data_IF_604457203808
#
_entry.id   IF_604457203808
#
_cell.length_a   1.000
_cell.length_b   1.000
_cell.length_c   1.000
_cell.angle_alpha   90.00
_cell.angle_beta   90.00
_cell.angle_gamma   90.00
#
_symmetry.space_group_name_H-M   'P 1'
#
loop_
_entity.id
_entity.type
_entity.pdbx_description
1 polymer ?
#
# COMPACT_ATOMS: atom_id res chain seq x y z
N UNK A 1 36.48 5.61 -20.89
CA UNK A 1 35.92 5.12 -21.94
C UNK A 1 35.24 4.57 -22.22
N UNK A 2 35.50 3.02 -21.13
CA UNK A 2 34.12 1.62 -21.79
C UNK A 2 32.69 1.87 -20.70
N UNK A 3 33.56 2.49 -19.86
CA UNK A 3 31.90 3.21 -18.79
C UNK A 3 31.23 4.21 -19.43
N UNK A 4 31.83 5.05 -20.44
CA UNK A 4 30.88 5.98 -21.01
C UNK A 4 30.33 4.78 -22.37
N UNK A 5 30.82 4.08 -23.03
CA UNK A 5 30.11 3.65 -24.00
C UNK A 5 28.85 2.79 -23.52
N UNK A 6 29.03 2.08 -22.05
CA UNK A 6 27.98 1.50 -21.00
C UNK A 6 26.49 2.59 -21.33
N UNK A 7 27.08 4.02 -20.59
CA UNK A 7 26.18 5.00 -20.63
C UNK A 7 25.62 5.59 -21.44
N UNK A 8 26.01 4.93 -22.72
CA UNK A 8 25.76 5.26 -24.60
C UNK A 8 25.13 4.71 -24.80
N UNK A 9 24.52 3.45 -24.22
CA UNK A 9 23.86 2.33 -24.77
C UNK A 9 22.25 2.73 -25.39
N UNK A 10 21.91 2.33 -26.24
CA UNK A 10 20.93 2.77 -27.25
C UNK A 10 19.39 2.74 -26.03
N UNK A 11 19.63 1.63 -25.20
CA UNK A 11 18.19 1.83 -24.44
C UNK A 11 17.86 2.33 -23.27
N UNK A 12 18.91 3.32 -22.84
CA UNK A 12 18.84 4.20 -21.59
C UNK A 12 18.70 5.41 -22.91
N UNK A 13 19.25 5.92 -23.67
CA UNK A 13 19.42 7.21 -24.47
C UNK A 13 18.14 6.89 -24.84
N UNK A 14 16.93 6.20 -25.40
CA UNK A 14 15.72 5.85 -25.70
C UNK A 14 14.68 6.33 -24.72
N UNK A 15 14.98 5.99 -23.44
CA UNK A 15 14.10 5.88 -22.34
C UNK A 15 14.49 7.67 -22.25
N UNK A 16 15.56 8.58 -22.47
CA UNK A 16 15.98 9.58 -22.07
C UNK A 16 16.47 9.55 -20.04
N UNK A 17 17.00 8.41 -20.25
CA UNK A 17 17.74 8.89 -18.72
C UNK A 17 18.79 8.77 -18.84
N UNK A 18 19.76 10.30 -17.44
CA UNK A 18 20.78 10.43 -17.65
C UNK A 18 21.59 9.19 -16.50
N UNK A 19 22.29 9.11 -16.09
CA UNK A 19 23.77 7.87 -15.19
C UNK A 19 24.43 8.69 -14.56
N UNK A 20 24.70 8.85 -13.45
CA UNK A 20 25.38 9.62 -12.82
C UNK A 20 26.45 8.22 -12.08
N UNK A 21 27.28 8.33 -12.00
CA UNK A 21 28.75 6.82 -11.30
C UNK A 21 29.31 8.20 -10.68
N UNK A 22 28.92 7.82 -9.32
CA UNK A 22 30.25 8.28 -8.05
C UNK A 22 31.99 7.88 -8.21
N UNK A 23 32.71 8.89 -8.34
CA UNK A 23 34.07 8.69 -8.37
C UNK A 23 34.50 7.17 -7.69
N UNK A 24 34.04 6.96 -6.45
CA UNK A 24 34.46 5.62 -5.53
C UNK A 24 33.92 4.49 -6.05
N UNK A 25 32.74 4.50 -7.14
CA UNK A 25 32.68 3.59 -7.72
C UNK A 25 33.92 3.01 -8.82
N UNK A 26 34.13 4.18 -9.47
CA UNK A 26 35.00 3.77 -10.63
C UNK A 26 36.48 3.41 -10.14
N UNK A 27 36.90 4.47 -9.09
CA UNK A 27 37.84 3.92 -8.24
C UNK A 27 37.80 2.13 -7.86
N UNK A 28 37.12 1.11 -7.29
CA UNK A 28 36.42 -0.05 -6.77
C UNK A 28 36.81 -0.91 -7.95
N UNK A 29 36.10 -0.01 -9.51
CA UNK A 29 35.72 -1.17 -10.24
C UNK A 29 37.25 -0.85 -10.98
N UNK A 30 38.34 -0.43 -10.79
CA UNK A 30 39.68 -0.33 -11.31
C UNK A 30 40.19 -0.88 -10.36
N UNK A 31 40.08 -0.99 -9.33
CA UNK A 31 41.23 -1.63 -8.21
C UNK A 31 40.46 -3.46 -8.43
N UNK A 32 39.24 -3.63 -8.52
CA UNK A 32 38.57 -4.77 -7.96
C UNK A 32 38.88 -5.31 -10.12
N UNK A 33 38.47 -4.74 -10.95
CA UNK A 33 38.25 -5.05 -12.11
C UNK A 33 39.81 -5.67 -13.39
N UNK A 34 40.99 -5.07 -12.17
CA UNK A 34 42.13 -5.20 -12.65
C UNK A 34 42.69 -6.81 -12.51
N UNK A 35 43.02 -7.55 -13.65
CA UNK A 35 43.49 -9.11 -13.47
C UNK A 35 44.94 -8.81 -14.48
N UNK A 36 46.38 -9.21 -13.30
CA UNK A 36 47.48 -9.18 -14.57
C UNK A 36 47.06 -10.48 -15.05
N UNK A 37 46.77 -11.41 -14.86
CA UNK A 37 46.19 -13.09 -16.54
C UNK A 37 45.21 -12.58 -17.01
N UNK A 38 44.22 -11.58 -17.03
CA UNK A 38 43.40 -11.69 -18.54
C UNK A 38 43.05 -10.07 -18.72
N UNK A 39 43.70 -9.42 -18.47
CA UNK A 39 43.89 -7.95 -18.83
C UNK A 39 42.47 -7.26 -19.14
N UNK A 40 42.40 -6.36 -20.22
CA UNK A 40 41.63 -5.43 -20.10
C UNK A 40 40.23 -6.42 -20.80
N UNK A 41 40.02 -7.31 -20.98
CA UNK A 41 38.46 -8.25 -21.26
C UNK A 41 37.98 -8.80 -20.01
N UNK A 42 39.30 -9.28 -18.68
CA UNK A 42 38.11 -9.34 -17.56
C UNK A 42 37.20 -7.80 -17.08
N UNK A 43 38.30 -6.48 -17.03
CA UNK A 43 37.71 -5.99 -16.82
C UNK A 43 36.63 -5.19 -17.51
N UNK A 44 36.54 -5.24 -18.59
CA UNK A 44 35.37 -5.12 -19.35
C UNK A 44 33.80 -5.92 -18.73
N UNK A 45 34.29 -7.22 -18.42
CA UNK A 45 32.91 -8.24 -17.83
C UNK A 45 32.69 -7.75 -16.11
N UNK A 46 33.98 -7.55 -15.69
CA UNK A 46 33.36 -6.68 -14.41
C UNK A 46 32.77 -5.65 -14.22
N UNK A 47 33.27 -4.36 -15.48
CA UNK A 47 32.26 -3.35 -15.48
C UNK A 47 30.76 -3.72 -16.00
N UNK A 48 30.63 -4.65 -16.79
CA UNK A 48 28.89 -4.85 -16.76
C UNK A 48 28.40 -5.32 -16.10
N UNK A 49 28.65 -6.23 -15.34
CA UNK A 49 28.30 -7.05 -14.18
C UNK A 49 28.17 -6.15 -12.59
N UNK A 50 29.27 -5.25 -12.69
CA UNK A 50 28.98 -4.25 -11.90
C UNK A 50 28.38 -3.19 -11.82
N UNK A 51 28.17 -2.55 -12.90
CA UNK A 51 27.54 -1.33 -13.49
C UNK A 51 26.04 -1.69 -14.23
N UNK A 52 25.86 -2.34 -15.61
CA UNK A 52 25.00 -2.89 -16.03
C UNK A 52 24.05 -3.41 -14.86
N UNK A 53 24.08 -4.19 -14.44
CA UNK A 53 23.10 -4.69 -13.36
C UNK A 53 22.71 -3.77 -12.68
N UNK A 54 22.56 -3.17 -11.72
CA UNK A 54 22.44 -2.53 -11.05
C UNK A 54 21.24 -1.19 -11.48
N UNK A 55 22.18 -0.59 -13.07
CA UNK A 55 21.10 -0.17 -14.28
C UNK A 55 20.26 -1.00 -14.43
N UNK A 56 20.03 -1.76 -14.28
CA UNK A 56 18.78 -2.83 -15.45
C UNK A 56 17.69 -3.01 -14.42
N UNK A 57 18.34 -3.15 -12.88
CA UNK A 57 17.35 -3.16 -12.02
C UNK A 57 16.57 -2.31 -11.88
N UNK A 58 17.03 -1.18 -11.51
CA UNK A 58 16.41 0.05 -11.72
C UNK A 58 15.33 0.55 -12.47
N UNK A 59 16.00 0.28 -14.05
CA UNK A 59 15.19 0.38 -14.85
C UNK A 59 13.66 -0.23 -15.37
N UNK A 60 13.76 -1.43 -14.84
CA UNK A 60 12.65 -2.88 -14.59
C UNK A 60 11.98 -2.16 -13.73
N UNK A 61 12.13 -1.93 -12.51
CA UNK A 61 11.60 -2.43 -11.03
C UNK A 61 10.95 -1.17 -11.05
N UNK A 62 11.67 0.02 -11.59
CA UNK A 62 10.62 1.28 -10.78
C UNK A 62 10.06 2.07 -12.74
N UNK A 63 10.33 0.98 -13.46
CA UNK A 63 9.81 2.40 -14.71
C UNK A 63 10.30 4.13 -14.83
N UNK A 64 11.28 4.00 -14.29
CA UNK A 64 11.76 5.97 -14.07
C UNK A 64 11.05 6.44 -15.55
N UNK A 65 10.15 7.25 -14.99
CA UNK A 65 10.12 8.51 -16.31
C UNK A 65 11.14 9.37 -16.68
N UNK A 66 11.20 9.58 -17.87
CA UNK A 66 11.89 10.27 -19.10
C UNK A 66 12.81 11.73 -18.23
N UNK A 67 14.13 11.64 -17.98
CA UNK A 67 14.65 12.87 -17.67
C UNK A 67 15.34 12.27 -16.30
N UNK A 68 14.89 11.11 -15.50
CA UNK A 68 15.16 10.79 -14.75
C UNK A 68 16.99 10.50 -14.61
N UNK A 69 17.52 10.40 -13.45
CA UNK A 69 18.90 10.39 -13.08
C UNK A 69 18.91 9.03 -12.18
N UNK A 70 19.67 7.80 -12.61
CA UNK A 70 20.19 7.01 -12.17
C UNK A 70 21.63 7.00 -11.49
N UNK A 71 21.78 6.77 -10.25
CA UNK A 71 23.34 6.96 -9.28
C UNK A 71 23.81 6.16 -9.22
N UNK A 72 24.70 5.60 -9.19
CA UNK A 72 25.67 4.69 -9.12
C UNK A 72 26.62 5.03 -7.87
N UNK A 73 26.76 4.03 -6.59
CA UNK A 73 27.72 4.73 -5.85
C UNK A 73 27.81 3.28 -4.97
N UNK A 74 29.28 3.56 -4.43
CA UNK A 74 29.11 2.46 -3.40
C UNK A 74 28.93 2.26 -1.96
N UNK A 75 28.72 1.36 -1.53
CA UNK A 75 27.36 0.61 -0.28
C UNK A 75 28.21 -0.10 0.27
N UNK A 76 28.56 -0.52 1.48
CA UNK A 76 28.93 -1.51 2.42
C UNK A 76 29.80 -2.87 1.42
N UNK A 77 31.09 -2.30 0.31
CA UNK A 77 31.62 -2.88 -0.47
C UNK A 77 31.26 -3.49 -1.81
N UNK A 78 30.25 -3.14 -2.11
CA UNK A 78 29.03 -3.45 -3.15
C UNK A 78 28.85 -1.91 -4.08
N UNK A 79 28.37 -2.44 -5.12
CA UNK A 79 28.17 -1.04 -6.44
C UNK A 79 26.37 -1.12 -6.20
N UNK A 80 25.75 -0.07 -5.48
CA UNK A 80 24.23 0.04 -5.68
C UNK A 80 23.77 1.10 -6.28
N UNK A 81 22.24 0.97 -6.17
CA UNK A 81 22.58 2.27 -7.42
C UNK A 81 21.00 2.95 -6.90
N UNK A 82 20.57 4.30 -6.41
CA UNK A 82 20.25 5.32 -6.42
C UNK A 82 18.66 5.84 -7.52
N UNK A 83 17.71 6.04 -8.11
CA UNK A 83 17.32 6.65 -9.15
C UNK A 83 16.47 8.19 -8.49
N UNK A 84 16.91 8.69 -8.41
CA UNK A 84 16.76 10.37 -8.80
C UNK A 84 15.56 10.69 -9.89
N UNK A 85 14.36 11.08 -9.39
CA UNK A 85 13.53 11.48 -9.85
C UNK A 85 13.57 12.93 -11.04
N UNK A 86 13.46 12.97 -12.12
CA UNK A 86 13.27 14.31 -12.79
C UNK A 86 12.75 15.29 -12.04
N UNK A 87 13.28 17.05 -11.65
CA UNK A 87 12.72 17.71 -10.68
C UNK A 87 11.33 18.02 -11.09
N UNK A 88 10.83 17.98 -12.66
CA UNK A 88 9.18 18.18 -13.09
C UNK A 88 8.39 16.68 -12.98
N UNK A 89 8.96 15.70 -12.76
CA UNK A 89 8.39 14.09 -12.41
C UNK A 89 8.30 14.41 -10.63
N UNK A 90 9.63 15.05 -9.54
CA UNK A 90 8.92 15.37 -8.18
C UNK A 90 7.88 16.43 -8.12
N UNK A 91 7.86 17.48 -8.70
CA UNK A 91 7.16 18.59 -8.81
C UNK A 91 5.72 18.16 -8.69
N UNK A 92 5.95 17.27 -9.70
CA UNK A 92 4.29 16.93 -9.66
C UNK A 92 3.81 15.50 -8.44
N UNK A 93 4.70 15.32 -7.85
CA UNK A 93 3.96 14.45 -6.64
C UNK A 93 5.33 15.29 -5.34
N UNK A 94 4.10 15.43 -4.27
CA UNK A 94 5.23 15.76 -2.84
C UNK A 94 5.42 17.55 -2.43
N UNK A 95 4.44 18.45 -3.24
CA UNK A 95 4.63 19.80 -2.36
C UNK A 95 2.84 19.32 -1.99
N UNK A 96 3.44 18.87 -0.83
CA UNK A 96 1.39 18.66 -0.16
C UNK A 96 1.47 20.15 0.52
N UNK A 97 1.08 20.90 0.14
CA UNK A 97 1.00 22.21 1.05
C UNK A 97 0.13 21.22 2.21
N UNK A 98 0.38 21.61 3.74
CA UNK A 98 -0.48 21.37 4.48
C UNK A 98 -1.42 21.73 4.49
N UNK A 99 -2.31 22.52 3.39
CA UNK A 99 -3.37 23.01 3.16
C UNK A 99 -4.46 21.63 2.74
N UNK A 100 -3.32 20.51 2.05
CA UNK A 100 -3.79 19.37 1.01
C UNK A 100 -3.89 17.94 1.70
N UNK A 101 -3.24 17.76 3.03
CA UNK A 101 -3.83 16.57 3.65
C UNK A 101 -5.29 16.40 3.74
N UNK A 102 -5.93 15.42 3.57
CA UNK A 102 -7.35 15.40 4.01
C UNK A 102 -8.00 15.25 4.72
N UNK A 103 -8.80 16.00 5.50
CA UNK A 103 -9.14 16.01 7.37
C UNK A 103 -9.36 14.68 7.79
N UNK A 104 -9.36 13.54 6.73
CA UNK A 104 -10.08 12.42 7.45
C UNK A 104 -8.97 11.36 7.37
N UNK A 105 -7.70 11.68 7.20
CA UNK A 105 -6.72 10.89 7.41
C UNK A 105 -6.00 11.85 8.91
N UNK A 106 -6.92 11.48 10.10
CA UNK A 106 -7.01 11.72 11.36
C UNK A 106 -5.76 10.95 11.90
N UNK A 107 -5.19 11.63 12.73
CA UNK A 107 -3.96 10.96 13.94
C UNK A 107 -4.70 10.02 14.76
N UNK A 108 -5.78 10.30 14.94
CA UNK A 108 -7.04 9.02 15.97
C UNK A 108 -7.16 7.78 15.10
N UNK A 109 -7.55 7.74 13.37
CA UNK A 109 -7.55 7.05 12.60
C UNK A 109 -6.41 6.61 12.34
N UNK A 110 -5.52 6.90 12.00
CA UNK A 110 -3.72 6.43 11.85
C UNK A 110 -3.75 5.31 13.19
N UNK A 111 -4.13 6.26 14.23
CA UNK A 111 -2.98 5.35 15.66
C UNK A 111 -4.03 4.20 15.88
N UNK A 112 -5.43 3.73 15.31
CA UNK A 112 -6.00 2.78 15.28
C UNK A 112 -6.05 1.72 14.73
N UNK A 113 -5.48 2.46 13.27
CA UNK A 113 -4.95 1.61 11.83
C UNK A 113 -3.90 0.50 12.17
N UNK A 114 -2.86 1.71 11.92
CA UNK A 114 -1.45 1.13 13.01
C UNK A 114 -1.36 -0.35 13.53
N UNK A 115 -1.81 -0.54 14.70
CA UNK A 115 -1.85 -1.63 15.73
C UNK A 115 -2.38 -3.06 14.23
N UNK A 116 -3.25 -2.78 13.48
CA UNK A 116 -3.84 -3.74 12.60
C UNK A 116 -2.53 -3.79 11.62
N UNK A 117 -2.22 -3.07 11.21
CA UNK A 117 -1.20 -3.02 9.77
C UNK A 117 0.12 -3.68 10.64
N UNK A 118 0.33 -3.53 11.30
CA UNK A 118 1.45 -4.26 12.15
C UNK A 118 1.37 -5.71 12.15
N UNK A 119 0.52 -5.96 13.12
CA UNK A 119 -0.41 -7.59 13.43
C UNK A 119 -0.40 -8.63 11.90
N UNK A 120 -0.79 -7.50 10.83
CA UNK A 120 -0.56 -7.81 9.93
C UNK A 120 0.01 -8.36 8.86
N UNK A 121 1.07 -7.23 8.80
CA UNK A 121 2.34 -7.24 8.26
C UNK A 121 3.59 -8.30 8.88
N UNK A 122 3.20 -8.71 10.34
CA UNK A 122 3.85 -9.93 10.62
C UNK A 122 3.34 -11.07 10.35
N UNK A 123 1.97 -10.82 10.39
CA UNK A 123 1.33 -12.79 8.99
C UNK A 123 1.88 -12.54 7.61
N UNK A 124 2.49 -11.66 7.39
CA UNK A 124 2.60 -11.65 5.90
C UNK A 124 3.89 -12.10 6.17
N UNK A 125 5.02 -11.54 6.90
CA UNK A 125 6.22 -11.99 6.97
C UNK A 125 6.60 -13.34 7.08
N UNK A 126 5.72 -13.74 7.72
CA UNK A 126 5.32 -15.41 8.25
C UNK A 126 5.32 -16.18 7.31
N UNK A 127 4.09 -15.76 6.51
CA UNK A 127 3.63 -16.59 5.62
C UNK A 127 4.31 -16.76 4.19
N UNK A 128 4.81 -15.26 3.91
CA UNK A 128 6.08 -14.93 3.08
C UNK A 128 7.55 -16.23 3.22
N UNK A 129 7.39 -16.32 4.81
CA UNK A 129 8.60 -16.70 4.83
C UNK A 129 9.90 -15.86 4.46
N UNK A 130 9.77 -14.58 4.86
CA UNK A 130 10.66 -13.56 4.20
C UNK A 130 12.17 -13.70 4.65
N UNK A 131 12.64 -14.28 6.21
CA UNK A 131 14.07 -14.71 6.46
C UNK A 131 14.69 -16.06 5.80
N UNK A 132 13.41 -16.65 5.23
CA UNK A 132 14.02 -17.91 4.67
C UNK A 132 14.44 -17.62 2.82
N UNK A 133 13.87 -16.46 2.20
CA UNK A 133 13.64 -15.79 1.12
C UNK A 133 15.00 -14.89 1.13
N UNK A 134 15.17 -14.42 2.29
CA UNK A 134 16.48 -13.59 2.52
C UNK A 134 17.43 -14.28 2.37
N UNK A 135 17.98 -15.82 3.48
CA UNK A 135 18.79 -16.61 3.19
C UNK A 135 18.73 -17.20 1.97
N UNK A 136 18.09 -18.06 1.24
CA UNK A 136 17.79 -18.39 -0.31
C UNK A 136 18.45 -17.32 -0.92
N UNK A 137 17.98 -15.89 -1.25
CA UNK A 137 18.21 -14.86 -1.79
C UNK A 137 19.94 -14.81 -1.45
N UNK A 138 20.40 -14.30 0.04
CA UNK A 138 22.19 -14.65 -0.30
C UNK A 138 22.99 -15.91 -0.51
N UNK A 139 22.24 -17.14 -0.59
CA UNK A 139 22.85 -18.01 -1.43
C UNK A 139 22.89 -18.10 -2.62
N UNK A 140 21.71 -17.77 -3.58
CA UNK A 140 22.65 -17.28 -4.91
C UNK A 140 23.26 -16.48 -5.09
N UNK A 141 23.52 -15.44 -4.22
CA UNK A 141 24.34 -14.58 -4.93
C UNK A 141 25.78 -14.86 -4.52
N UNK A 142 25.94 -15.94 -3.26
CA UNK A 142 27.09 -16.50 -3.22
C UNK A 142 27.40 -17.61 -4.72
N UNK A 143 26.84 -18.14 -5.17
CA UNK A 143 26.74 -18.86 -6.17
C UNK A 143 27.13 -18.30 -7.35
N UNK A 144 26.42 -17.33 -7.75
CA UNK A 144 27.01 -16.01 -8.55
C UNK A 144 28.68 -15.90 -8.58
N UNK A 145 28.95 -15.37 -8.18
CA UNK A 145 30.29 -15.41 -7.43
C UNK A 145 31.37 -16.18 -7.46
N UNK A 146 31.04 -17.14 -8.16
CA UNK A 146 31.79 -18.71 -8.32
C UNK A 146 32.04 -18.79 -9.91
N UNK A 147 33.40 -19.05 -10.42
CA UNK A 147 33.62 -18.93 -11.29
C UNK A 147 32.49 -19.94 -12.46
N UNK A 148 32.47 -21.19 -11.82
CA UNK A 148 31.53 -22.08 -12.78
C UNK A 148 29.75 -22.11 -12.48
N UNK A 149 29.65 -20.90 -11.92
CA UNK A 149 28.40 -20.66 -12.34
C UNK A 149 28.16 -20.00 -13.93
N UNK A 150 29.12 -19.62 -14.23
CA UNK A 150 29.26 -18.65 -15.64
C UNK A 150 29.38 -19.77 -16.68
N UNK A 151 29.74 -21.24 -16.30
CA UNK A 151 30.18 -21.96 -17.61
C UNK A 151 28.88 -22.62 -18.00
N UNK A 152 27.51 -22.57 -18.17
CA UNK A 152 26.60 -22.22 -18.41
C UNK A 152 25.59 -21.24 -18.70
N UNK A 153 26.19 -20.49 -19.69
CA UNK A 153 25.19 -19.42 -20.00
C UNK A 153 23.69 -19.35 -19.97
N UNK A 154 23.11 -20.46 -21.01
CA UNK A 154 21.45 -20.38 -20.98
C UNK A 154 21.00 -20.94 -19.51
N UNK A 155 21.61 -20.96 -18.75
CA UNK A 155 20.55 -21.18 -17.21
C UNK A 155 20.77 -20.02 -16.60
N UNK A 156 21.59 -18.92 -17.01
CA UNK A 156 22.12 -17.76 -16.48
C UNK A 156 20.52 -17.04 -16.09
N UNK A 157 19.66 -16.72 -17.51
CA UNK A 157 18.92 -15.73 -17.42
C UNK A 157 17.70 -16.10 -16.11
N UNK A 158 17.69 -17.44 -16.27
CA UNK A 158 16.63 -17.33 -15.50
C UNK A 158 16.93 -17.55 -13.59
N UNK A 159 18.17 -17.89 -13.61
CA UNK A 159 18.81 -17.86 -12.43
C UNK A 159 18.60 -16.13 -11.89
N UNK A 160 18.61 -15.32 -12.84
CA UNK A 160 18.64 -13.49 -12.40
C UNK A 160 17.36 -13.55 -12.44
N UNK A 161 15.94 -13.96 -12.67
CA UNK A 161 15.02 -13.39 -13.05
C UNK A 161 14.53 -14.18 -11.47
N UNK A 162 15.13 -15.09 -10.78
CA UNK A 162 14.56 -15.74 -9.73
C UNK A 162 14.82 -14.99 -8.72
N UNK A 163 16.33 -14.47 -8.63
CA UNK A 163 17.01 -13.43 -7.85
C UNK A 163 15.86 -12.07 -7.90
N UNK A 164 15.85 -11.23 -8.90
CA UNK A 164 14.77 -10.28 -9.29
C UNK A 164 13.54 -10.54 -8.24
N UNK A 165 12.82 -11.58 -8.14
CA UNK A 165 11.78 -12.28 -7.68
C UNK A 165 11.33 -11.85 -6.47
N UNK A 166 12.92 -12.47 -5.71
CA UNK A 166 13.01 -12.85 -4.25
C UNK A 166 13.56 -11.49 -3.92
N UNK A 167 14.17 -10.63 -4.38
CA UNK A 167 14.38 -9.33 -3.92
C UNK A 167 13.52 -8.50 -3.62
N UNK A 168 12.48 -8.33 -4.95
CA UNK A 168 11.37 -7.63 -4.72
C UNK A 168 10.24 -7.90 -4.25
N UNK A 169 10.13 -9.07 -3.74
CA UNK A 169 9.56 -9.69 -2.54
C UNK A 169 9.42 -9.26 -0.74
N UNK A 170 11.00 -9.39 -0.48
CA UNK A 170 11.87 -9.06 0.68
C UNK A 170 11.77 -7.73 0.72
N UNK A 171 12.09 -6.46 -0.71
CA UNK A 171 11.91 -5.24 -0.33
C UNK A 171 10.95 -4.61 0.02
N UNK A 172 9.55 -5.15 -1.02
CA UNK A 172 8.11 -4.42 -0.43
C UNK A 172 7.70 -4.81 0.77
N UNK A 173 8.19 -6.07 1.20
CA UNK A 173 7.55 -6.02 2.94
C UNK A 173 8.27 -5.15 3.92
N UNK A 174 10.11 -4.74 3.57
CA UNK A 174 10.75 -3.96 4.08
C UNK A 174 10.15 -2.71 4.32
N UNK A 175 10.24 -2.55 2.74
CA UNK A 175 9.31 -1.01 2.64
C UNK A 175 7.98 -0.77 3.30
N UNK A 176 6.65 -1.54 3.37
CA UNK A 176 6.32 -1.42 4.37
C UNK A 176 6.25 -1.37 5.88
N UNK A 177 7.05 -2.12 6.12
CA UNK A 177 8.03 -2.45 7.57
C UNK A 177 8.52 -0.81 8.33
N UNK A 178 9.31 -0.05 6.86
CA UNK A 178 9.94 0.95 7.48
C UNK A 178 9.06 2.28 7.52
N UNK A 179 7.70 2.11 6.75
CA UNK A 179 6.76 2.88 6.57
C UNK A 179 6.63 2.80 7.95
N UNK A 180 6.07 1.69 8.44
CA UNK A 180 4.92 1.50 9.43
C UNK A 180 5.97 2.38 11.02
N UNK A 181 6.59 1.72 10.84
CA UNK A 181 8.21 2.28 11.77
C UNK A 181 7.81 3.61 12.07
N UNK A 182 8.39 4.48 10.84
CA UNK A 182 8.26 6.05 10.62
C UNK A 182 6.77 6.57 11.07
N UNK A 183 5.72 5.62 10.90
CA UNK A 183 4.22 6.18 11.12
C UNK A 183 4.19 6.17 12.12
N UNK A 184 4.72 5.33 13.18
CA UNK A 184 4.54 5.10 15.11
C UNK A 184 4.84 6.07 15.24
N UNK A 185 6.38 6.71 15.23
CA UNK A 185 7.06 7.78 15.07
C UNK A 185 6.47 9.17 15.36
N UNK A 186 5.73 9.45 14.04
CA UNK A 186 5.34 10.38 13.36
C UNK A 186 3.77 10.59 14.55
N UNK A 187 3.15 9.34 14.63
CA UNK A 187 1.59 9.69 15.51
C UNK A 187 1.86 9.88 16.83
N UNK A 188 3.15 9.89 17.67
CA UNK A 188 3.63 10.37 18.56
C UNK A 188 3.83 12.29 18.71
N UNK A 189 3.82 12.65 17.61
CA UNK A 189 4.11 13.61 17.43
C UNK A 189 2.43 14.92 16.82
N UNK A 190 2.00 15.74 17.60
CA UNK A 190 0.86 16.40 16.97
C UNK A 190 1.36 17.79 16.15
N UNK A 191 2.12 18.40 15.63
CA UNK A 191 2.50 19.07 14.63
C UNK A 191 2.03 19.17 13.30
N UNK A 192 1.32 19.97 12.42
CA UNK A 192 0.87 19.89 11.27
C UNK A 192 1.85 18.87 10.41
N UNK A 193 3.75 19.56 10.43
CA UNK A 193 4.19 18.71 9.24
C UNK A 193 4.28 17.11 9.89
N UNK A 194 4.24 16.71 10.83
CA UNK A 194 4.71 15.62 10.67
C UNK A 194 3.04 14.48 10.96
N UNK A 195 1.84 15.22 10.73
CA UNK A 195 0.49 14.93 9.94
C UNK A 195 0.41 14.80 8.51
N UNK A 196 1.28 15.50 8.17
CA UNK A 196 1.49 15.29 7.05
C UNK A 196 2.51 14.28 6.03
N UNK A 197 3.81 14.25 6.44
CA UNK A 197 4.34 13.27 6.44
C UNK A 197 3.85 11.60 7.12
N UNK A 198 2.62 11.49 8.48
CA UNK A 198 2.03 10.77 8.95
C UNK A 198 1.15 10.46 7.19
N UNK A 199 0.48 11.05 7.00
CA UNK A 199 -0.68 10.94 5.93
C UNK A 199 0.24 10.03 4.62
N UNK A 200 1.07 10.55 4.48
CA UNK A 200 2.22 9.86 3.13
C UNK A 200 2.49 8.69 3.73
N UNK A 201 3.05 8.50 4.52
CA UNK A 201 2.94 7.07 4.79
C UNK A 201 2.24 5.89 5.25
N UNK A 202 1.04 6.48 5.72
CA UNK A 202 0.09 5.43 5.99
C UNK A 202 -0.34 5.15 4.40
N UNK A 203 -0.82 6.44 3.37
CA UNK A 203 -1.21 5.89 1.89
C UNK A 203 -0.23 4.95 1.33
N UNK A 204 0.50 4.59 1.96
CA UNK A 204 1.88 4.05 0.75
C UNK A 204 1.45 2.95 1.94
N UNK A 205 1.37 2.27 2.98
CA UNK A 205 1.18 1.55 3.34
C UNK A 205 -0.03 0.80 2.68
N UNK A 206 -1.42 1.43 2.88
CA UNK A 206 -2.31 0.63 2.52
C UNK A 206 -2.25 0.67 0.86
N UNK A 207 -1.77 1.39 0.50
CA UNK A 207 -1.44 1.27 -1.27
C UNK A 207 -0.53 -0.06 -1.50
N UNK A 208 0.44 -0.52 -0.80
CA UNK A 208 1.12 -1.45 -0.85
C UNK A 208 0.99 -2.78 -0.09
N UNK A 209 0.62 -3.22 1.22
CA UNK A 209 -0.18 -4.24 1.55
C UNK A 209 -0.78 -4.72 0.67
N UNK A 210 -1.63 -4.52 0.04
CA UNK A 210 -2.44 -5.60 -0.63
C UNK A 210 -1.81 -6.32 -2.12
N UNK A 211 -0.50 -5.75 -2.09
CA UNK A 211 0.26 -6.30 -3.08
C UNK A 211 1.29 -7.17 -2.75
N UNK A 212 1.55 -7.03 -1.06
CA UNK A 212 2.46 -8.18 -0.06
C UNK A 212 1.87 -9.58 0.11
N UNK A 213 0.40 -9.15 0.22
CA UNK A 213 -0.63 -10.10 0.28
C UNK A 213 -0.58 -11.21 -0.46
N UNK A 214 -0.67 -12.84 -0.34
CA UNK A 214 -1.17 -13.75 -0.65
C UNK A 214 -2.74 -13.80 -0.84
N UNK A 215 -3.62 -13.75 -1.67
CA UNK A 215 -5.58 -13.97 -1.51
C UNK A 215 -5.58 -14.95 -0.26
N UNK A 216 -5.00 -15.65 -0.32
CA UNK A 216 -5.03 -17.33 0.32
C UNK A 216 -4.94 -16.93 1.73
N UNK A 217 -4.13 -15.99 2.17
CA UNK A 217 -3.37 -15.66 3.94
C UNK A 217 -3.63 -14.41 3.84
N UNK A 218 -4.84 -13.87 3.39
CA UNK A 218 -5.82 -12.70 4.60
C UNK A 218 -6.82 -12.70 5.38
N UNK A 219 -6.67 -12.56 6.24
CA UNK A 219 -8.01 -12.58 7.40
C UNK A 219 -9.10 -11.95 7.04
N UNK A 220 -10.35 -12.64 6.37
CA UNK A 220 -11.34 -11.16 5.80
C UNK A 220 -11.76 -10.11 7.11
N UNK A 221 -12.04 -9.27 6.77
CA UNK A 221 -13.00 -8.61 7.81
C UNK A 221 -14.62 -9.40 7.87
N UNK A 222 -15.35 -9.70 9.06
CA UNK A 222 -16.34 -10.19 9.37
C UNK A 222 -17.79 -9.21 9.17
N UNK A 223 -17.85 -8.42 8.52
CA UNK A 223 -19.59 -7.48 8.71
C UNK A 223 -20.52 -7.90 9.54
N UNK A 224 -21.13 -7.86 10.02
CA UNK A 224 -22.38 -8.42 10.49
C UNK A 224 -23.12 -7.14 10.57
N UNK A 225 -24.35 -6.60 10.22
CA UNK A 225 -25.01 -5.31 10.14
C UNK A 225 -26.65 -6.12 10.58
N UNK A 226 -27.15 -5.72 11.67
CA UNK A 226 -28.07 -6.10 12.81
C UNK A 226 -29.11 -5.43 12.69
N UNK A 227 -30.55 -5.16 12.01
CA UNK A 227 -31.16 -4.18 12.29
C UNK A 227 -31.78 -3.79 14.05
N UNK A 228 -31.79 -2.72 14.56
CA UNK A 228 -32.30 -2.37 15.37
C UNK A 228 -33.62 -2.28 15.63
N UNK A 229 -34.65 -3.49 16.08
CA UNK A 229 -35.80 -3.26 16.49
C UNK A 229 -36.70 -4.44 15.42
N UNK A 230 -37.60 -4.83 15.64
CA UNK A 230 -38.63 -5.88 14.91
C UNK A 230 -39.23 -5.17 13.43
N UNK A 231 -39.12 -4.01 13.35
CA UNK A 231 -39.78 -3.34 12.23
C UNK A 231 -39.46 -3.47 10.59
N UNK A 232 -40.24 -3.96 9.99
CA UNK A 232 -39.57 -4.00 8.28
C UNK A 232 -38.91 -3.01 7.79
N UNK A 233 -39.16 -1.62 8.44
CA UNK A 233 -38.19 -0.52 7.83
C UNK A 233 -36.05 -0.59 8.17
N UNK A 234 -36.77 -1.37 9.60
CA UNK A 234 -34.86 -1.36 9.68
C UNK A 234 -34.35 -2.62 9.38
N UNK A 235 -35.24 -3.42 8.72
CA UNK A 235 -34.19 -4.82 8.12
C UNK A 235 -34.18 -4.14 6.39
N UNK A 236 -34.69 -3.70 5.98
CA UNK A 236 -34.73 -2.49 4.83
C UNK A 236 -33.09 -1.72 4.93
N UNK A 237 -33.20 -1.24 6.12
CA UNK A 237 -32.31 -0.22 6.87
C UNK A 237 -31.08 -1.27 6.69
N UNK A 238 -30.92 -2.25 7.02
CA UNK A 238 -29.72 -3.06 7.66
C UNK A 238 -29.31 -3.66 6.01
N UNK A 239 -29.95 -3.96 5.25
CA UNK A 239 -29.61 -4.43 4.01
C UNK A 239 -29.35 -3.60 2.97
N UNK A 240 -30.01 -2.30 2.99
CA UNK A 240 -29.46 -1.16 2.17
C UNK A 240 -27.49 -1.13 2.66
N UNK A 241 -27.27 -0.94 4.13
CA UNK A 241 -26.02 -0.74 4.40
C UNK A 241 -25.03 -2.18 3.95
N UNK A 242 -26.18 -3.36 4.28
CA UNK A 242 -25.16 -4.59 3.46
C UNK A 242 -24.87 -4.33 1.75
N UNK A 243 -25.46 -3.74 1.31
CA UNK A 243 -25.29 -3.56 -0.09
C UNK A 243 -24.20 -2.31 -0.43
N UNK A 244 -24.55 -1.38 0.65
CA UNK A 244 -23.08 -0.31 0.61
C UNK A 244 -21.98 -1.16 1.03
N UNK A 245 -21.74 -1.98 1.97
CA UNK A 245 -20.30 -2.68 2.15
C UNK A 245 -19.53 -3.60 1.08
N UNK A 246 -20.86 -4.19 0.24
CA UNK A 246 -20.34 -4.68 -0.96
C UNK A 246 -20.11 -4.40 -2.23
N UNK A 247 -20.69 -3.24 -2.34
CA UNK A 247 -20.55 -2.23 -3.14
C UNK A 247 -19.08 -1.48 -3.24
N UNK A 248 -19.04 -1.18 -1.93
CA UNK A 248 -17.16 -0.88 -1.52
C UNK A 248 -16.45 -1.67 -1.80
N UNK A 249 -16.46 -3.24 -1.19
CA UNK A 249 -15.42 -4.03 -1.60
C UNK A 249 -15.55 -4.07 -2.94
N UNK A 250 -16.06 -4.36 -3.85
CA UNK A 250 -16.13 -4.59 -5.26
C UNK A 250 -15.46 -3.39 -6.22
N UNK A 251 -15.64 -2.37 -5.84
CA UNK A 251 -14.71 -1.28 -6.06
C UNK A 251 -13.79 -0.78 -5.47
N UNK A 252 -13.37 -1.38 -4.53
CA UNK A 252 -12.07 -1.11 -4.00
C UNK A 252 -11.24 -2.45 -4.51
N UNK A 253 -11.69 -3.33 -5.22
CA UNK A 253 -11.51 -4.66 -5.70
C UNK A 253 -10.77 -5.90 -5.07
N UNK A 254 -11.86 -5.61 -3.57
CA UNK A 254 -12.07 -6.74 -2.50
C UNK A 254 -12.56 -8.31 -2.64
N UNK A 255 -12.27 -9.31 -2.65
CA UNK A 255 -13.28 -10.62 -2.47
C UNK A 255 -14.10 -10.55 -1.55
N UNK A 256 -15.51 -9.93 -1.68
CA UNK A 256 -16.41 -10.34 -0.84
C UNK A 256 -17.33 -11.60 -0.53
N UNK A 257 -17.43 -12.20 0.27
CA UNK A 257 -18.72 -13.36 0.69
C UNK A 257 -19.93 -13.28 1.18
N UNK A 258 -20.79 -13.33 1.01
CA UNK A 258 -22.13 -12.95 1.66
C UNK A 258 -22.49 -14.77 2.43
N UNK A 259 -22.61 -14.51 3.84
CA UNK A 259 -23.20 -15.46 4.41
C UNK A 259 -24.72 -15.48 4.83
N UNK A 260 -25.65 -15.75 4.39
CA UNK A 260 -27.20 -14.90 5.25
C UNK A 260 -27.40 -13.99 4.23
N UNK A 261 -28.30 -13.49 5.05
CA UNK A 261 -28.66 -11.80 4.01
C UNK A 261 -28.00 -10.82 4.80
N UNK A 262 -27.17 -10.48 6.27
CA UNK A 262 -26.53 -10.15 6.95
C UNK A 262 -25.16 -9.93 7.08
N UNK A 263 -24.57 -10.87 6.76
CA UNK A 263 -23.32 -10.75 7.12
C UNK A 263 -22.12 -11.18 5.75
N UNK A 264 -21.27 -10.07 6.39
CA UNK A 264 -20.43 -10.61 4.59
C UNK A 264 -18.94 -10.86 5.42
N UNK A 265 -17.94 -11.49 4.58
CA UNK A 265 -16.93 -11.31 4.60
C UNK A 265 -16.15 -10.81 3.17
N UNK A 266 -15.15 -9.81 4.16
CA UNK A 266 -14.56 -9.15 2.86
C UNK A 266 -12.89 -9.32 2.93
N UNK A 267 -12.52 -9.93 1.98
CA UNK A 267 -10.61 -10.50 2.01
C UNK A 267 -10.08 -8.97 2.24
N UNK A 268 -8.56 -9.07 2.46
CA UNK A 268 -7.47 -8.28 1.72
C UNK A 268 -7.53 -7.21 3.37
N UNK A 269 -7.49 -5.90 2.72
CA UNK A 269 -7.09 -4.60 3.44
C UNK A 269 -8.40 -3.81 4.28
N UNK A 270 -9.60 -5.09 4.36
CA UNK A 270 -11.18 -4.41 4.91
C UNK A 270 -10.79 -4.45 6.24
N UNK A 271 -10.03 -5.27 6.95
CA UNK A 271 -9.78 -4.95 8.61
C UNK A 271 -9.65 -3.21 9.13
N UNK A 272 -9.04 -2.86 8.11
CA UNK A 272 -8.26 -1.63 8.28
C UNK A 272 -9.32 -0.42 7.85
N UNK A 273 -10.33 -0.50 7.11
CA UNK A 273 -10.84 0.56 6.71
C UNK A 273 -12.10 0.25 7.20
N UNK A 274 -12.87 -0.95 8.03
CA UNK A 274 -13.79 -0.79 8.23
C UNK A 274 -13.66 -0.84 9.88
N UNK A 275 -13.15 -0.76 10.58
CA UNK A 275 -12.32 -0.32 11.74
C UNK A 275 -13.40 0.54 12.59
N UNK A 276 -13.52 1.70 11.95
CA UNK A 276 -14.26 3.15 12.55
C UNK A 276 -15.94 2.66 11.85
N UNK A 277 -15.99 1.76 11.20
CA UNK A 277 -17.71 1.39 11.23
C UNK A 277 -18.27 0.83 11.64
N UNK A 278 -17.53 0.13 12.83
CA UNK A 278 -18.48 -0.30 14.04
C UNK A 278 -19.14 0.48 14.57
N UNK A 279 -20.37 0.19 15.00
CA UNK A 279 -21.38 0.62 16.19
C UNK A 279 -22.67 1.27 15.27
N UNK A 280 -23.29 2.12 15.51
CA UNK A 280 -24.70 2.24 15.15
C UNK A 280 -24.99 3.07 14.31
N UNK A 281 -25.60 2.80 12.82
CA UNK A 281 -25.83 3.69 11.86
C UNK A 281 -27.20 4.09 11.83
N UNK A 282 -27.40 5.40 11.78
CA UNK A 282 -29.21 5.77 12.18
C UNK A 282 -29.24 6.13 10.12
N UNK A 283 -30.69 5.78 9.94
CA UNK A 283 -31.40 6.21 9.20
C UNK A 283 -32.36 7.92 9.51
N UNK A 284 -32.35 8.78 9.29
CA UNK A 284 -33.41 10.10 9.69
C UNK A 284 -34.07 10.16 7.92
N UNK A 285 -35.59 9.49 7.83
CA UNK A 285 -36.51 9.62 6.63
C UNK A 285 -37.83 9.85 7.33
N UNK A 286 -38.22 11.19 6.30
CA UNK A 286 -39.57 11.12 6.15
C UNK A 286 -40.59 9.90 6.74
N UNK A 287 -41.83 10.30 7.34
CA UNK A 287 -42.49 8.97 7.94
C UNK A 287 -43.39 8.64 6.89
N UNK A 288 -43.60 7.50 6.20
CA UNK A 288 -44.33 6.80 5.15
C UNK A 288 -45.92 7.63 5.13
N UNK A 289 -46.78 7.70 6.57
CA UNK A 289 -48.20 8.36 6.59
C UNK A 289 -48.24 9.88 6.61
N UNK A 290 -46.46 10.52 7.14
CA UNK A 290 -46.76 11.52 7.24
C UNK A 290 -45.30 12.47 7.09
N UNK A 291 -45.26 13.26 6.13
CA UNK A 291 -44.48 13.80 5.34
C UNK A 291 -43.56 14.20 6.25
N UNK A 292 -44.31 15.31 7.11
CA UNK A 292 -43.57 16.42 7.97
C UNK A 292 -43.22 16.03 9.35
N UNK A 293 -43.42 14.62 9.58
CA UNK A 293 -42.81 13.57 10.50
C UNK A 293 -42.10 13.21 9.92
N UNK A 294 -40.28 13.43 10.58
CA UNK A 294 -39.38 12.27 10.96
C UNK A 294 -39.48 11.05 11.51
N UNK A 295 -38.81 9.61 10.91
CA UNK A 295 -38.63 8.39 11.88
C UNK A 295 -37.03 8.47 11.50
N UNK A 296 -36.79 7.78 12.97
CA UNK A 296 -35.51 7.11 13.02
C UNK A 296 -35.44 6.02 12.62
N UNK A 297 -34.77 5.14 12.28
CA UNK A 297 -34.25 4.15 11.61
C UNK A 297 -32.39 3.73 12.20
N UNK A 298 -32.75 2.36 12.45
CA UNK A 298 -31.28 1.89 13.36
C UNK A 298 -30.51 0.89 12.88
N UNK A 299 -29.40 0.54 12.61
CA UNK A 299 -28.77 -0.73 12.33
C UNK A 299 -27.13 -0.49 13.17
N UNK A 300 -27.05 -1.64 13.79
CA UNK A 300 -25.89 -1.79 14.20
C UNK A 300 -24.41 -3.00 13.43
N UNK A 301 -23.42 -2.40 12.93
CA UNK A 301 -22.65 -2.39 12.54
C UNK A 301 -21.97 -3.00 13.29
N UNK A 302 -21.21 -4.55 13.49
CA UNK A 302 -20.20 -4.73 13.59
C UNK A 302 -18.98 -5.66 12.62
N UNK A 303 -17.78 -5.24 13.38
CA UNK A 303 -16.82 -5.42 12.64
C UNK A 303 -15.99 -6.55 13.04
N UNK A 304 -15.39 -7.48 12.69
CA UNK A 304 -14.65 -8.64 13.55
C UNK A 304 -13.80 -9.54 13.16
N UNK A 305 -13.00 -10.11 13.08
CA UNK A 305 -12.22 -11.11 12.47
C UNK A 305 -12.52 -12.36 11.86
N UNK A 306 -13.95 -13.22 12.99
CA UNK A 306 -14.24 -14.68 13.00
C UNK A 306 -15.70 -14.21 13.76
N UNK A 307 -16.37 -14.84 12.63
CA UNK A 307 -17.99 -15.22 12.88
C UNK A 307 -17.82 -15.18 14.81
N UNK A 308 -16.99 -16.43 15.35
CA UNK A 308 -17.04 -16.17 16.57
C UNK A 308 -16.63 -15.14 17.51
N UNK A 309 -16.89 -13.81 17.14
CA UNK A 309 -16.48 -12.76 17.88
C UNK A 309 -17.62 -11.73 18.01
N UNK A 310 -18.85 -12.63 16.65
CA UNK A 310 -19.77 -11.37 17.05
C UNK A 310 -20.89 -11.37 18.15
N UNK A 311 -20.80 -10.26 18.81
CA UNK A 311 -21.86 -10.51 19.61
C UNK A 311 -23.55 -11.04 19.84
N UNK A 312 -23.71 -11.91 20.33
CA UNK A 312 -25.21 -12.41 20.82
C UNK A 312 -26.68 -10.69 20.98
N UNK A 313 -26.03 -9.39 21.97
CA UNK A 313 -26.47 -8.44 21.50
C UNK A 313 -25.55 -6.93 21.36
N UNK A 314 -25.80 -7.03 19.91
CA UNK A 314 -24.91 -5.69 19.36
C UNK A 314 -25.06 -4.26 19.82
N UNK A 315 -23.87 -3.69 20.07
CA UNK A 315 -24.22 -2.35 20.76
C UNK A 315 -22.92 -1.51 20.19
N UNK A 316 -23.23 -0.20 20.22
CA UNK A 316 -21.96 0.83 19.99
C UNK A 316 -22.62 1.71 20.18
N UNK A 317 -21.57 2.85 19.45
CA UNK A 317 -21.14 4.28 19.54
C UNK A 317 -22.44 4.44 18.21
N UNK A 318 -23.08 5.84 18.15
CA UNK A 318 -23.76 6.18 16.73
C UNK A 318 -22.16 6.42 15.94
N UNK A 319 -22.07 6.50 14.73
CA UNK A 319 -20.85 6.04 14.17
C UNK A 319 -21.36 7.20 12.53
N UNK A 320 -22.39 6.75 12.32
CA UNK A 320 -22.98 7.22 10.75
C UNK A 320 -24.52 8.34 10.98
N UNK A 321 -24.92 8.88 10.63
CA UNK A 321 -26.05 9.32 10.45
C UNK A 321 -26.87 10.20 9.14
N UNK A 322 -27.68 9.22 8.06
CA UNK A 322 -27.72 9.40 6.70
C UNK A 322 -28.91 9.89 6.92
N UNK A 323 -29.18 11.12 6.35
CA UNK A 323 -30.55 11.70 6.13
C UNK A 323 -31.20 11.50 4.35
N UNK A 324 -31.79 11.06 4.16
CA UNK A 324 -32.12 10.35 3.47
C UNK A 324 -32.33 11.01 1.87
N UNK A 325 -32.59 11.94 2.22
CA UNK A 325 -32.15 12.99 0.75
C UNK A 325 -31.56 14.60 0.74
N UNK A 326 -30.52 14.50 1.98
CA UNK A 326 -29.78 15.77 2.34
C UNK A 326 -28.24 15.29 2.97
N UNK A 327 -27.82 14.59 3.56
CA UNK A 327 -26.94 14.50 3.40
C UNK A 327 -25.93 13.37 4.17
N UNK A 328 -25.01 12.94 4.59
CA UNK A 328 -24.71 11.83 5.71
C UNK A 328 -23.32 12.35 6.76
N UNK A 329 -23.92 12.03 7.61
CA UNK A 329 -22.64 12.95 8.86
C UNK A 329 -21.91 11.74 9.44
N UNK A 330 -20.45 11.86 9.01
CA UNK A 330 -19.76 10.58 10.12
C UNK A 330 -19.25 11.35 11.80
N UNK A 331 -20.30 10.99 12.40
CA UNK A 331 -20.23 11.58 14.14
C UNK A 331 -19.42 11.48 14.82
N UNK A 332 -18.40 10.93 14.63
CA UNK A 332 -16.71 10.55 15.36
C UNK A 332 -16.12 11.88 14.87
N UNK A 333 -16.63 12.15 13.01
CA UNK A 333 -15.09 13.23 12.93
C UNK A 333 -15.72 14.23 12.60
N UNK A 334 -16.88 14.37 12.65
CA UNK A 334 -18.04 15.60 12.13
C UNK A 334 -18.18 15.91 10.41
N UNK A 335 -17.64 14.83 9.60
CA UNK A 335 -17.64 14.83 8.22
C UNK A 335 -18.94 14.84 8.14
N UNK A 336 -19.32 15.78 7.18
CA UNK A 336 -20.40 15.49 6.48
C UNK A 336 -20.68 15.74 4.36
N UNK A 337 -21.38 14.43 3.89
CA UNK A 337 -21.06 14.35 2.46
C UNK A 337 -22.89 14.70 1.96
N UNK A 338 -22.75 15.74 1.21
CA UNK A 338 -24.50 16.17 0.41
C UNK A 338 -25.41 15.04 -0.12
N UNK A 339 -24.18 13.62 -0.87
CA UNK A 339 -25.18 12.40 -1.14
C UNK A 339 -24.96 11.42 -0.61
N UNK A 340 -26.02 10.88 0.31
CA UNK A 340 -26.33 10.04 0.71
C UNK A 340 -26.29 8.55 -0.50
N UNK A 341 -27.03 9.06 -1.54
CA UNK A 341 -27.03 7.80 -2.44
C UNK A 341 -25.31 7.35 -2.75
N UNK A 342 -24.31 8.08 -3.44
CA UNK A 342 -23.37 8.04 -3.66
C UNK A 342 -22.62 7.21 -2.03
N UNK A 343 -22.55 7.54 -1.38
CA UNK A 343 -22.19 6.65 0.10
C UNK A 343 -22.74 5.26 -0.36
N UNK A 344 -24.09 5.13 -0.05
CA UNK A 344 -24.93 4.03 0.35
C UNK A 344 -24.26 3.30 -1.27
N UNK A 345 -23.79 3.94 -2.63
CA UNK A 345 -23.84 2.97 -3.62
C UNK A 345 -21.80 2.77 -2.99
N UNK A 346 -21.57 2.46 -1.87
CA UNK A 346 -20.18 1.85 -1.69
C UNK A 346 -19.11 2.95 -2.01
N UNK A 347 -19.46 4.42 -2.12
CA UNK A 347 -18.42 5.86 -1.88
C UNK A 347 -18.18 5.93 -0.55
N UNK A 348 -17.39 4.80 -0.22
CA UNK A 348 -17.55 5.04 1.66
C UNK A 348 -16.14 6.42 2.23
N UNK A 349 -15.20 6.44 0.65
CA UNK A 349 -14.31 7.46 0.52
C UNK A 349 -15.09 8.26 0.34
N UNK A 350 -15.58 8.97 0.50
CA UNK A 350 -16.26 10.19 0.33
C UNK A 350 -16.93 10.74 1.15
N UNK A 351 -17.36 9.62 2.38
CA UNK A 351 -17.57 10.13 3.50
C UNK A 351 -15.53 10.40 4.73
N UNK A 352 -15.10 10.05 3.65
CA UNK A 352 -13.58 9.76 4.23
C UNK A 352 -12.94 11.28 3.66
N UNK A 353 -13.27 11.39 2.10
CA UNK A 353 -12.57 12.61 1.50
C UNK A 353 -13.44 13.92 1.43
N UNK A 354 -12.84 15.29 2.40
CA UNK A 354 -13.88 16.23 2.47
C UNK A 354 -13.58 16.72 1.17
N UNK A 355 -15.02 16.77 -0.14
CA UNK A 355 -14.89 17.55 -1.06
C UNK A 355 -15.51 18.57 -0.71
N UNK A 356 -14.88 19.69 0.17
CA UNK A 356 -15.17 21.02 0.29
C UNK A 356 -14.18 21.35 -0.75
N UNK A 357 -13.93 21.50 -1.67
CA UNK A 357 -13.27 22.53 -2.79
C UNK A 357 -14.56 23.13 -3.36
N UNK A 358 -14.80 24.28 -2.37
CA UNK A 358 -15.49 25.65 -3.40
C UNK A 358 -14.64 26.91 -3.37
#
# INVERSE_FOLDING_TARGET
RRVQEILQREGLSRRGLRVEVDEDVIEWVVEHGYSERYGARYLARQIEKTITYPLAQQVIRNDPPEGSVVRLFLHEGHVASALSLPATAADGALTISLEEVPDHLTLDYMRHALPLIKERLAAIEQAAHIDDTRRHLSDMMRRLSSPAFWDDPRAVPGHLTAMSELAGQIERVDGIRRNAQELESLLEGDTPTELGEAAVRFRYIVRELPRAETISEAPAAVVKVTPVGTRLVAARWANELVAMYVAWAERSGLRVEQQGEDILRIHGVAPIFLGPEQGIHQLIQPHPDDPDRRQIVRAVVEVVHNVAQLADKPEGDLIRTYYRNDRVVAVQTGTEHPDPQAVLAGELELLWEDDTRG
#
